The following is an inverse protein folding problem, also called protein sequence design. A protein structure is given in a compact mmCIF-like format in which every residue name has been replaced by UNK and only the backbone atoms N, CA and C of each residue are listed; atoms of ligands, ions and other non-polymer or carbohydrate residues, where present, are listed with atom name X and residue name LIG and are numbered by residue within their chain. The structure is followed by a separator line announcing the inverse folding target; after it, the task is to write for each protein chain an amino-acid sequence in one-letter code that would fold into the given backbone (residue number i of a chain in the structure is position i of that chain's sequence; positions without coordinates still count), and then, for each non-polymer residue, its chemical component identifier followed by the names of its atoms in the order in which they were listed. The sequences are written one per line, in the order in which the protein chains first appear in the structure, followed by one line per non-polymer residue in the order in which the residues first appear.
data_IF_650914756268
#
_entry.id   IF_650914756268
#
_cell.length_a   1.000
_cell.length_b   1.000
_cell.length_c   1.000
_cell.angle_alpha   90.00
_cell.angle_beta   90.00
_cell.angle_gamma   90.00
#
_symmetry.space_group_name_H-M   'P 1'
#
loop_
_entity.id
_entity.type
_entity.pdbx_description
1 polymer ?
#
# COMPACT_ATOMS: atom_id res chain seq x y z
N UNK A 1 -12.68 23.20 13.29
CA UNK A 1 -13.02 22.41 14.39
C UNK A 1 -13.16 21.01 14.18
N UNK A 2 -12.42 20.33 14.37
CA UNK A 2 -12.96 18.30 14.04
C UNK A 2 -13.62 18.01 14.97
N UNK A 3 -14.50 16.90 14.35
CA UNK A 3 -14.90 16.36 15.06
C UNK A 3 -15.07 15.81 16.09
N UNK A 4 -15.47 15.46 17.44
CA UNK A 4 -14.61 14.98 18.29
C UNK A 4 -14.42 13.75 18.54
N UNK A 5 -14.88 12.81 17.76
CA UNK A 5 -15.09 10.79 17.75
C UNK A 5 -14.12 11.07 16.82
N UNK A 6 -13.36 12.23 15.58
CA UNK A 6 -12.33 11.74 14.86
C UNK A 6 -10.67 11.96 15.32
N UNK A 7 -10.97 12.98 16.18
CA UNK A 7 -10.06 13.28 17.06
C UNK A 7 -9.40 12.13 18.50
N UNK A 8 -10.75 11.59 19.30
CA UNK A 8 -10.33 9.98 19.80
C UNK A 8 -10.11 8.88 19.16
N UNK A 9 -10.50 8.84 17.55
CA UNK A 9 -9.94 7.50 17.21
C UNK A 9 -8.73 7.98 16.63
N UNK A 10 -8.05 8.71 16.33
CA UNK A 10 -6.99 9.14 15.42
C UNK A 10 -5.76 9.13 16.44
N UNK A 11 -6.52 9.38 17.74
CA UNK A 11 -5.57 9.30 19.10
C UNK A 11 -5.23 7.97 19.19
N UNK A 12 -6.25 7.24 19.68
CA UNK A 12 -6.35 5.93 20.24
C UNK A 12 -5.43 4.62 19.15
N UNK A 13 -5.45 5.28 17.62
CA UNK A 13 -4.82 4.51 16.25
C UNK A 13 -2.84 5.31 17.03
N UNK A 14 -2.99 6.41 17.38
CA UNK A 14 -1.96 6.75 17.27
C UNK A 14 -1.26 6.60 18.54
N UNK A 15 -1.61 6.26 19.67
CA UNK A 15 -1.45 5.96 20.85
C UNK A 15 -1.42 3.79 20.74
N UNK A 16 -2.16 3.30 20.14
CA UNK A 16 -1.93 1.76 20.04
C UNK A 16 -0.48 1.79 18.53
N UNK A 17 0.01 2.68 17.83
CA UNK A 17 1.06 2.74 17.11
C UNK A 17 2.47 3.40 17.96
N UNK A 18 2.00 3.90 19.13
CA UNK A 18 3.04 4.55 19.83
C UNK A 18 3.69 3.05 21.10
N UNK A 19 2.49 2.55 21.60
CA UNK A 19 2.36 1.79 22.74
C UNK A 19 3.42 0.81 21.70
N UNK A 20 3.19 0.44 20.31
CA UNK A 20 4.09 -0.91 19.93
C UNK A 20 5.43 -0.05 19.37
N UNK A 21 5.47 0.93 19.16
CA UNK A 21 6.96 1.74 19.42
C UNK A 21 7.66 1.40 20.97
N UNK A 22 6.84 1.44 21.57
CA UNK A 22 7.31 1.33 23.14
C UNK A 22 7.88 -0.59 23.87
N UNK A 23 7.33 -1.00 23.10
CA UNK A 23 7.59 -2.70 23.39
C UNK A 23 8.95 -2.68 23.77
N UNK A 24 9.44 -2.87 25.27
CA UNK A 24 10.71 -2.85 25.86
C UNK A 24 11.42 -3.75 25.00
N UNK A 25 12.63 -3.05 24.52
CA UNK A 25 13.82 -3.98 24.33
C UNK A 25 14.15 -4.77 25.41
N UNK A 26 13.53 -5.88 25.45
CA UNK A 26 13.86 -7.62 26.64
C UNK A 26 15.25 -8.00 25.77
N UNK A 27 16.53 -7.07 25.80
CA UNK A 27 17.78 -7.87 25.55
C UNK A 27 17.93 -8.82 26.76
N UNK A 28 17.61 -9.98 26.48
CA UNK A 28 17.80 -10.80 27.32
C UNK A 28 18.98 -11.58 26.75
N UNK A 29 20.41 -10.78 27.11
CA UNK A 29 21.72 -11.13 27.07
C UNK A 29 21.76 -12.81 27.91
N UNK A 30 21.91 -13.69 27.10
CA UNK A 30 22.50 -15.04 27.62
C UNK A 30 23.50 -15.89 26.48
N UNK A 31 24.85 -15.73 26.92
CA UNK A 31 25.85 -16.51 27.38
C UNK A 31 26.00 -16.85 25.51
N UNK A 32 27.52 -15.80 25.28
CA UNK A 32 28.91 -16.27 24.66
C UNK A 32 28.97 -17.71 25.36
N UNK A 33 28.35 -18.63 24.61
CA UNK A 33 29.39 -20.12 24.16
C UNK A 33 29.87 -20.06 22.75
N UNK A 34 31.55 -20.80 23.25
CA UNK A 34 32.22 -20.94 21.91
C UNK A 34 31.86 -21.45 20.47
N UNK A 35 32.37 -20.78 19.42
CA UNK A 35 32.18 -21.99 18.19
C UNK A 35 33.69 -21.12 17.62
N UNK A 36 34.88 -22.34 17.57
CA UNK A 36 35.89 -21.83 16.90
C UNK A 36 35.56 -21.86 15.46
N UNK A 37 36.17 -20.99 14.93
CA UNK A 37 36.77 -20.73 13.36
C UNK A 37 36.79 -21.97 12.77
N UNK A 38 35.94 -22.53 11.89
CA UNK A 38 36.08 -23.26 10.56
C UNK A 38 35.17 -22.55 9.77
N UNK A 39 36.42 -22.03 8.53
CA UNK A 39 35.98 -21.47 7.48
C UNK A 39 36.22 -22.67 6.50
N UNK A 40 34.35 -23.61 6.08
CA UNK A 40 34.67 -23.81 5.27
C UNK A 40 33.63 -23.70 4.43
N UNK A 41 33.43 -23.10 2.90
CA UNK A 41 32.75 -22.23 2.25
C UNK A 41 31.77 -23.27 1.55
N UNK A 42 31.13 -24.07 2.10
CA UNK A 42 30.09 -25.15 1.65
C UNK A 42 28.61 -24.65 1.41
N UNK A 43 27.96 -24.17 0.51
CA UNK A 43 26.21 -24.02 0.29
C UNK A 43 25.79 -24.70 1.76
N UNK A 44 25.55 -24.28 3.26
CA UNK A 44 24.97 -24.19 4.25
C UNK A 44 23.22 -24.20 3.64
N UNK A 45 22.92 -25.68 3.04
CA UNK A 45 21.38 -26.12 3.83
C UNK A 45 21.34 -25.30 5.36
N UNK A 46 20.48 -24.44 5.63
CA UNK A 46 20.08 -23.61 6.74
C UNK A 46 19.42 -25.21 7.82
N UNK A 47 20.23 -25.81 8.38
CA UNK A 47 19.16 -27.21 9.47
C UNK A 47 18.18 -25.84 9.78
N UNK A 48 16.80 -25.31 9.54
CA UNK A 48 16.14 -24.56 9.95
C UNK A 48 15.43 -25.30 10.97
N UNK A 49 15.72 -25.21 12.31
CA UNK A 49 15.07 -25.51 13.56
C UNK A 49 13.62 -25.47 13.28
N UNK A 50 12.67 -26.27 14.06
CA UNK A 50 11.24 -26.01 13.75
C UNK A 50 10.55 -24.86 14.66
N UNK A 51 11.50 -24.20 15.51
CA UNK A 51 11.07 -22.82 15.51
C UNK A 51 11.30 -21.87 14.98
N UNK A 52 12.35 -21.43 14.12
CA UNK A 52 13.03 -20.71 12.84
C UNK A 52 11.87 -21.26 11.56
N UNK A 53 11.49 -22.10 11.27
CA UNK A 53 10.69 -22.57 10.21
C UNK A 53 9.68 -21.90 10.85
N UNK A 54 8.74 -21.96 11.91
CA UNK A 54 7.34 -21.47 12.16
C UNK A 54 7.57 -19.29 12.44
N UNK A 55 8.61 -19.15 12.82
CA UNK A 55 8.67 -18.33 12.62
C UNK A 55 9.01 -17.53 11.54
N UNK A 56 9.73 -17.61 10.68
CA UNK A 56 9.75 -17.37 9.32
C UNK A 56 8.46 -17.33 8.19
N UNK A 57 7.16 -18.10 9.06
CA UNK A 57 6.20 -18.41 8.14
C UNK A 57 5.44 -17.58 8.96
N UNK A 58 5.50 -17.13 9.82
CA UNK A 58 4.76 -16.08 10.47
C UNK A 58 5.46 -14.93 10.08
N UNK A 59 6.55 -14.64 10.07
CA UNK A 59 7.29 -13.10 9.30
C UNK A 59 6.68 -13.29 8.00
N UNK A 60 6.57 -14.27 7.03
CA UNK A 60 5.60 -14.18 5.58
C UNK A 60 4.36 -13.65 5.49
N UNK A 61 3.60 -14.51 6.50
CA UNK A 61 2.09 -14.50 6.61
C UNK A 61 2.04 -12.73 7.04
N UNK A 62 2.60 -12.04 8.29
CA UNK A 62 2.73 -10.94 8.55
C UNK A 62 2.52 -9.93 7.69
N UNK A 63 3.80 -10.10 6.62
CA UNK A 63 4.05 -8.97 5.75
C UNK A 63 3.30 -9.36 4.56
N UNK A 64 2.56 -10.65 4.30
CA UNK A 64 1.32 -10.67 2.63
C UNK A 64 0.22 -10.13 3.79
N UNK A 65 -0.02 -10.54 4.90
CA UNK A 65 -1.85 -9.51 5.10
C UNK A 65 -1.17 -8.41 5.25
N UNK A 66 -0.08 -7.68 5.93
CA UNK A 66 -0.15 -5.95 5.54
C UNK A 66 -0.01 -5.92 4.31
N UNK A 67 0.84 -5.99 3.28
CA UNK A 67 2.01 -5.11 2.48
C UNK A 67 0.87 -6.13 0.85
N UNK A 68 0.70 -7.17 1.31
CA UNK A 68 0.09 -7.78 0.02
C UNK A 68 -1.35 -7.32 0.21
N UNK A 69 -2.18 -7.47 0.80
CA UNK A 69 -3.25 -6.88 1.29
C UNK A 69 -4.49 -5.78 1.75
N UNK A 70 -3.68 -5.69 3.40
CA UNK A 70 -4.77 -4.54 3.81
C UNK A 70 -4.02 -3.03 3.15
N UNK A 71 -2.87 -3.12 3.30
CA UNK A 71 -2.24 -2.05 2.55
C UNK A 71 -3.04 -1.66 0.97
N UNK A 72 -3.07 -2.24 0.05
CA UNK A 72 -3.46 -2.57 -0.94
C UNK A 72 -5.15 -1.82 -0.72
N UNK A 73 -5.54 -2.76 -0.04
CA UNK A 73 -6.95 -2.62 0.51
C UNK A 73 -7.89 -1.31 0.60
N UNK A 74 -6.70 -0.57 1.84
CA UNK A 74 -7.01 0.97 2.22
C UNK A 74 -6.58 1.88 1.30
N UNK A 75 -5.83 1.46 0.11
CA UNK A 75 -6.26 2.35 -1.25
C UNK A 75 -7.43 2.53 -1.91
N UNK A 76 -7.61 1.22 -2.15
CA UNK A 76 -9.18 0.97 -3.25
C UNK A 76 -10.27 1.96 -1.85
N UNK A 77 -10.17 1.67 -0.82
CA UNK A 77 -11.31 1.89 0.09
C UNK A 77 -11.07 3.96 0.17
N UNK A 78 -10.30 4.29 -0.14
CA UNK A 78 -9.45 5.77 -0.08
C UNK A 78 -10.25 6.10 -1.80
N UNK A 79 -9.81 5.47 -2.73
CA UNK A 79 -10.58 5.60 -3.84
C UNK A 79 -11.78 5.74 -3.87
N UNK A 80 -12.32 4.49 -3.67
CA UNK A 80 -14.09 4.40 -3.44
C UNK A 80 -14.81 5.69 -3.18
N UNK A 81 -14.28 6.23 -1.84
CA UNK A 81 -14.74 7.54 -1.10
C UNK A 81 -14.85 8.48 -1.91
N UNK A 82 -13.78 8.44 -3.35
CA UNK A 82 -14.33 9.45 -4.33
C UNK A 82 -15.27 9.60 -4.99
N UNK A 83 -16.12 8.28 -5.06
CA UNK A 83 -16.69 8.22 -6.06
C UNK A 83 -18.34 8.34 -5.20
N UNK A 84 -18.51 8.16 -3.79
CA UNK A 84 -19.75 8.27 -3.04
C UNK A 84 -20.00 9.64 -3.19
N UNK A 85 -20.93 9.64 -3.08
CA UNK A 85 -22.40 11.46 -3.04
C UNK A 85 -22.45 11.58 -1.40
N UNK A 86 -22.82 10.52 -0.70
CA UNK A 86 -22.83 11.05 0.68
C UNK A 86 -21.88 11.03 1.74
N UNK A 87 -22.13 12.03 2.44
CA UNK A 87 -21.07 12.35 3.79
C UNK A 87 -20.90 11.08 4.80
N UNK A 88 -22.17 10.29 4.87
CA UNK A 88 -21.86 8.94 5.68
C UNK A 88 -21.06 8.30 4.76
N UNK A 89 -20.99 7.81 3.76
CA UNK A 89 -20.24 6.81 3.04
C UNK A 89 -18.99 7.15 3.08
N UNK A 90 -18.32 8.51 2.65
CA UNK A 90 -17.15 9.36 2.85
C UNK A 90 -16.67 9.21 3.91
N UNK A 91 -17.26 9.29 4.80
CA UNK A 91 -16.57 9.12 6.35
C UNK A 91 -16.33 7.52 7.12
N UNK A 92 -17.36 6.59 6.64
CA UNK A 92 -16.81 5.58 6.96
C UNK A 92 -16.03 4.84 5.84
N UNK A 93 -15.81 5.08 4.73
CA UNK A 93 -14.41 4.31 3.93
C UNK A 93 -13.67 5.31 4.63
N UNK A 94 -13.45 6.56 4.83
CA UNK A 94 -12.52 7.08 5.20
C UNK A 94 -11.60 6.51 6.58
N UNK A 95 -12.56 6.06 7.91
CA UNK A 95 -12.54 5.21 9.00
C UNK A 95 -11.78 3.53 8.71
N UNK A 96 -12.73 2.92 7.96
CA UNK A 96 -12.04 1.41 6.95
C UNK A 96 -10.43 1.78 6.77
N UNK A 97 -10.47 3.28 5.83
CA UNK A 97 -9.19 2.61 5.32
C UNK A 97 -8.12 3.64 6.84
N UNK A 98 -8.35 4.20 7.71
CA UNK A 98 -7.67 4.39 8.82
C UNK A 98 -7.47 3.35 9.67
N UNK A 99 -8.25 2.46 10.08
CA UNK A 99 -8.50 1.15 10.63
C UNK A 99 -7.59 0.10 9.96
N UNK A 100 -7.62 -0.45 8.71
CA UNK A 100 -7.06 -1.21 7.59
C UNK A 100 -5.32 -0.54 7.88
N UNK A 101 -5.30 0.58 8.03
CA UNK A 101 -3.78 1.11 7.50
C UNK A 101 -2.93 0.88 8.83
N UNK A 102 -3.78 1.41 9.64
CA UNK A 102 -3.64 0.82 11.38
C UNK A 102 -3.01 -0.70 11.78
N UNK A 103 -3.78 -1.69 11.29
CA UNK A 103 -3.49 -2.93 10.95
C UNK A 103 -2.77 -3.11 10.27
N UNK A 104 -2.67 -2.94 9.12
CA UNK A 104 -1.22 -3.24 8.18
C UNK A 104 0.14 -2.85 9.13
N UNK A 105 0.05 -1.44 9.06
CA UNK A 105 1.83 -0.98 10.01
C UNK A 105 1.81 -1.57 11.19
N UNK A 106 0.91 -1.72 12.31
CA UNK A 106 1.04 -2.98 13.21
C UNK A 106 1.75 -4.57 12.81
N UNK A 107 0.56 -5.09 12.13
CA UNK A 107 1.56 -6.54 11.27
C UNK A 107 3.02 -6.14 10.57
N UNK A 108 3.00 -5.20 9.69
CA UNK A 108 4.58 -5.01 9.33
C UNK A 108 5.50 -4.78 10.12
N UNK A 109 4.95 -3.84 11.77
CA UNK A 109 6.17 -3.74 12.37
C UNK A 109 6.38 -5.05 13.08
N UNK A 110 5.32 -5.92 13.46
CA UNK A 110 5.41 -7.37 14.01
C UNK A 110 6.23 -8.17 13.06
N UNK A 111 6.31 -8.26 11.85
CA UNK A 111 6.72 -8.66 11.09
C UNK A 111 8.79 -8.36 11.16
N UNK A 112 8.68 -7.49 11.37
CA UNK A 112 10.24 -6.33 11.54
C UNK A 112 10.61 -6.80 12.64
N UNK A 113 10.03 -6.76 13.63
CA UNK A 113 10.63 -7.02 14.55
C UNK A 113 11.03 -8.91 14.94
N UNK A 114 9.93 -9.58 14.37
CA UNK A 114 10.35 -10.65 14.23
C UNK A 114 11.46 -11.29 13.35
N UNK A 115 11.60 -10.35 12.21
CA UNK A 115 13.35 -10.61 11.52
C UNK A 115 14.34 -10.23 12.55
N UNK A 116 14.18 -8.81 13.15
CA UNK A 116 15.04 -8.29 13.72
C UNK A 116 16.00 -9.16 15.01
N UNK A 117 14.75 -9.63 15.57
CA UNK A 117 15.12 -10.60 17.18
C UNK A 117 15.61 -11.57 17.08
N UNK A 118 14.52 -12.59 15.78
CA UNK A 118 15.14 -13.75 15.77
C UNK A 118 15.91 -14.17 13.81
N UNK A 119 16.33 -13.81 13.03
CA UNK A 119 16.70 -13.98 11.98
C UNK A 119 18.50 -13.39 11.32
N UNK A 120 19.01 -13.82 11.75
CA UNK A 120 20.74 -13.81 10.55
C UNK A 120 20.09 -12.44 9.95
N UNK A 121 20.87 -10.87 10.55
CA UNK A 121 20.65 -9.90 9.69
C UNK A 121 22.15 -9.57 8.83
N UNK A 122 22.17 -10.42 8.02
CA UNK A 122 23.35 -10.33 7.44
C UNK A 122 23.40 -9.10 6.33
N UNK A 123 22.49 -8.81 5.78
CA UNK A 123 21.89 -7.61 5.24
C UNK A 123 22.76 -7.70 3.59
N UNK A 124 22.74 -9.10 2.90
CA UNK A 124 23.60 -9.38 2.02
C UNK A 124 22.53 -9.86 0.61
N UNK A 125 21.66 -9.68 1.36
CA UNK A 125 20.47 -10.08 0.10
C UNK A 125 19.49 -8.69 -0.01
N UNK A 126 19.01 -8.51 -1.22
CA UNK A 126 18.23 -7.25 -1.53
C UNK A 126 16.58 -7.58 -1.03
N UNK A 127 16.10 -8.13 -0.39
CA UNK A 127 14.89 -8.45 0.27
C UNK A 127 15.53 -7.82 1.66
N UNK A 128 16.17 -8.02 2.70
CA UNK A 128 16.41 -7.28 4.14
C UNK A 128 16.89 -6.02 3.73
N UNK A 129 17.63 -5.77 2.85
CA UNK A 129 17.73 -3.97 2.45
C UNK A 129 16.68 -3.70 2.14
N UNK A 130 15.91 -3.82 1.40
CA UNK A 130 14.47 -3.08 0.93
C UNK A 130 14.06 -2.84 2.29
N UNK A 131 13.88 -4.06 2.56
CA UNK A 131 12.89 -4.66 3.96
C UNK A 131 13.22 -3.34 5.13
N UNK A 132 14.25 -3.63 5.35
CA UNK A 132 15.05 -2.53 6.16
C UNK A 132 14.55 -1.03 6.42
N UNK A 133 14.99 -0.97 4.91
CA UNK A 133 15.01 0.77 4.41
C UNK A 133 13.00 0.76 4.75
N UNK A 134 12.21 0.17 3.87
CA UNK A 134 10.55 0.13 4.07
C UNK A 134 10.37 0.08 5.60
N UNK A 135 10.58 -0.37 6.42
CA UNK A 135 10.71 -0.35 8.11
C UNK A 135 10.42 1.13 8.43
N UNK A 136 11.40 1.41 8.08
CA UNK A 136 11.71 3.53 8.46
C UNK A 136 10.35 4.24 7.95
N UNK A 137 10.63 4.06 6.39
CA UNK A 137 10.11 4.91 5.59
C UNK A 137 8.18 4.65 5.58
N UNK A 138 7.84 3.62 5.69
CA UNK A 138 6.73 3.08 6.27
C UNK A 138 5.93 3.56 7.42
N UNK A 139 6.99 4.03 8.46
CA UNK A 139 6.42 4.86 9.71
C UNK A 139 6.20 6.76 9.64
N UNK A 140 6.61 7.15 8.26
CA UNK A 140 6.30 8.30 7.74
C UNK A 140 4.82 8.24 7.26
N UNK A 141 4.28 7.36 6.52
CA UNK A 141 2.55 7.70 6.34
C UNK A 141 1.62 7.78 7.60
N UNK A 142 1.78 6.74 8.31
CA UNK A 142 0.99 7.69 10.24
C UNK A 142 1.18 9.03 10.24
N UNK A 143 2.50 9.15 10.35
CA UNK A 143 2.96 10.97 10.71
C UNK A 143 2.23 11.74 10.15
N UNK A 144 2.36 11.71 8.86
CA UNK A 144 2.25 12.47 7.30
C UNK A 144 0.20 12.26 7.70
N UNK A 145 0.08 11.22 7.70
CA UNK A 145 -1.44 10.80 7.71
C UNK A 145 -1.78 11.84 9.11
N UNK A 146 -1.45 11.84 10.35
CA UNK A 146 -1.79 12.82 11.76
C UNK A 146 -1.93 14.46 11.24
N UNK A 147 -0.89 14.69 10.16
CA UNK A 147 -1.01 16.07 9.93
C UNK A 147 -1.45 16.49 8.72
N UNK A 148 -2.72 15.87 8.49
CA UNK A 148 -3.41 16.30 7.73
C UNK A 148 -4.28 17.07 7.65
N UNK A 149 -4.47 18.52 6.65
CA UNK A 149 -4.68 19.59 6.70
C UNK A 149 -5.95 19.99 6.52
N UNK A 150 -6.65 20.96 7.27
CA UNK A 150 -7.86 21.08 6.71
C UNK A 150 -8.21 21.55 5.50
N UNK A 151 -10.37 21.01 4.99
CA UNK A 151 -10.39 20.71 4.04
C UNK A 151 -10.57 22.90 3.73
N UNK A 152 -10.22 23.20 2.28
CA UNK A 152 -10.24 24.29 1.96
C UNK A 152 -9.23 24.94 1.42
N UNK A 153 -7.72 24.87 2.19
CA UNK A 153 -6.24 25.65 1.89
C UNK A 153 -5.65 24.36 1.24
N UNK A 154 -4.58 25.60 0.32
CA UNK A 154 -4.13 25.09 -0.49
C UNK A 154 -2.83 24.32 -0.31
N UNK A 155 -2.74 23.81 0.79
CA UNK A 155 -1.60 22.95 1.19
C UNK A 155 -1.90 21.50 1.14
N UNK A 156 -3.20 21.48 1.74
CA UNK A 156 -3.98 19.95 1.22
C UNK A 156 -3.73 19.50 0.51
N UNK A 157 -3.36 20.26 -1.04
CA UNK A 157 -3.05 19.53 -2.40
C UNK A 157 -2.36 18.80 -2.39
N UNK A 158 -1.27 19.91 -1.68
CA UNK A 158 0.33 19.34 -1.47
C UNK A 158 0.57 18.02 -0.91
N UNK A 159 -0.07 18.26 0.21
CA UNK A 159 -0.26 17.23 1.35
C UNK A 159 -0.86 16.00 0.49
N UNK A 160 -1.84 15.80 0.14
CA UNK A 160 -2.85 14.78 -0.97
C UNK A 160 -1.29 14.37 -1.65
N UNK A 161 -1.12 14.61 -3.01
CA UNK A 161 0.06 14.72 -3.13
C UNK A 161 0.89 13.55 -3.11
N UNK A 162 1.77 14.43 -1.83
CA UNK A 162 2.67 13.08 -1.46
C UNK A 162 2.34 12.06 -0.69
N UNK A 163 1.26 12.72 -0.01
CA UNK A 163 1.05 11.60 0.92
C UNK A 163 0.09 10.20 0.30
N UNK A 164 -0.24 10.35 -1.12
CA UNK A 164 -0.71 9.67 -1.81
C UNK A 164 0.44 8.89 -2.77
N UNK A 165 1.31 9.60 -3.24
CA UNK A 165 2.73 9.24 -3.96
C UNK A 165 3.47 8.30 -2.99
N UNK A 166 3.64 8.30 -1.92
CA UNK A 166 4.65 8.17 -0.61
C UNK A 166 3.54 6.47 -0.25
N UNK A 167 2.10 6.57 -0.48
CA UNK A 167 1.74 5.84 -0.11
C UNK A 167 1.58 4.25 -0.81
N UNK A 168 1.62 4.75 -2.41
CA UNK A 168 1.51 4.08 -3.38
C UNK A 168 2.82 2.82 -3.50
N UNK A 169 4.14 4.07 -3.54
CA UNK A 169 5.13 3.70 -3.16
C UNK A 169 5.54 2.68 -2.70
N UNK A 170 5.20 3.17 -1.12
CA UNK A 170 5.31 2.11 -0.20
C UNK A 170 4.33 0.49 -0.23
N UNK A 171 3.69 0.56 -0.61
CA UNK A 171 2.51 -0.48 -0.78
C UNK A 171 3.39 -1.46 -2.45
N UNK A 172 3.28 -0.92 -3.44
CA UNK A 172 4.38 -1.85 -4.25
C UNK A 172 5.71 -1.91 -4.26
N UNK A 173 6.66 -1.08 -3.39
CA UNK A 173 7.78 -1.60 -3.33
C UNK A 173 7.47 -2.97 -1.86
N UNK A 174 6.31 -2.96 -1.13
CA UNK A 174 6.46 -4.21 -0.37
C UNK A 174 6.12 -5.08 -0.84
N UNK A 175 5.35 -5.08 -1.60
CA UNK A 175 4.72 -6.64 -3.08
C UNK A 175 5.77 -6.85 -3.38
N UNK A 176 6.24 -6.48 -3.92
CA UNK A 176 7.98 -6.59 -4.47
C UNK A 176 8.75 -7.52 -3.39
N UNK A 177 8.55 -6.88 -2.49
CA UNK A 177 9.60 -7.16 -1.32
C UNK A 177 9.19 -8.57 -0.44
N UNK A 178 7.85 -8.53 -0.90
CA UNK A 178 6.94 -10.29 -0.90
C UNK A 178 7.66 -11.13 -1.26
N UNK A 179 7.24 -10.89 -2.87
CA UNK A 179 8.06 -11.55 -4.04
C UNK A 179 9.57 -12.03 -4.04
N UNK A 180 10.33 -11.11 -3.45
CA UNK A 180 11.64 -11.32 -3.36
C UNK A 180 12.11 -12.34 -1.72
N UNK A 181 10.74 -11.79 -0.83
CA UNK A 181 10.95 -12.86 -0.09
C UNK A 181 10.85 -14.53 0.12
N UNK A 182 9.56 -14.38 -0.64
CA UNK A 182 9.17 -16.13 -0.88
C UNK A 182 10.40 -16.75 -1.94
N UNK A 183 10.99 -16.02 -2.95
CA UNK A 183 12.24 -16.38 -3.65
C UNK A 183 12.94 -16.97 -2.81
N UNK A 184 13.47 -15.81 -2.04
CA UNK A 184 14.73 -16.26 -1.25
C UNK A 184 14.70 -17.55 -0.27
N UNK A 185 13.18 -17.48 0.46
CA UNK A 185 12.39 -18.36 1.05
C UNK A 185 12.78 -19.96 0.17
N UNK A 186 12.62 -19.45 -0.74
CA UNK A 186 12.47 -21.26 -1.72
C UNK A 186 13.87 -20.98 -1.53
N UNK A 187 15.14 -20.44 -2.28
CA UNK A 187 16.76 -20.14 -2.41
C UNK A 187 17.19 -20.88 -0.59
N UNK A 188 16.89 -20.72 0.20
CA UNK A 188 17.38 -21.02 1.37
C UNK A 188 17.08 -22.55 1.88
N UNK A 189 15.44 -22.66 1.97
CA UNK A 189 14.90 -23.88 2.18
C UNK A 189 14.92 -25.14 1.42
N UNK A 190 14.82 -24.34 0.02
CA UNK A 190 14.54 -25.73 -0.70
C UNK A 190 13.00 -25.67 -1.07
N UNK A 191 12.20 -25.66 -0.35
CA UNK A 191 10.77 -25.61 0.06
C UNK A 191 9.82 -25.14 -1.41
N UNK A 192 9.24 -26.15 -2.00
CA UNK A 192 8.38 -25.12 -2.97
C UNK A 192 7.43 -23.95 -2.59
N UNK A 193 7.34 -22.51 -2.99
CA UNK A 193 6.74 -21.79 -3.09
C UNK A 193 5.85 -21.28 -3.85
N UNK A 194 5.70 -22.05 -4.90
CA UNK A 194 4.67 -21.99 -5.98
C UNK A 194 3.12 -21.98 -6.38
N UNK A 195 3.03 -22.25 -5.41
CA UNK A 195 1.39 -22.17 -4.85
C UNK A 195 1.06 -21.01 -4.02
N UNK A 196 2.43 -20.49 -3.25
CA UNK A 196 1.97 -19.02 -2.77
C UNK A 196 1.66 -18.01 -3.41
N UNK A 197 3.41 -17.88 -4.48
CA UNK A 197 3.45 -17.17 -5.51
C UNK A 197 2.59 -17.07 -6.44
N UNK A 198 1.47 -18.03 -6.34
CA UNK A 198 0.01 -17.98 -7.61
C UNK A 198 -0.63 -17.40 -6.82
N UNK A 199 -1.36 -17.76 -5.79
CA UNK A 199 -2.32 -17.36 -4.69
C UNK A 199 -1.70 -15.72 -4.84
N UNK A 200 -1.25 -15.03 -4.08
CA UNK A 200 -0.30 -13.85 -4.18
C UNK A 200 -0.22 -13.05 -5.80
N UNK A 201 0.03 -13.64 -6.25
CA UNK A 201 -0.64 -13.22 -7.74
C UNK A 201 -1.70 -12.82 -8.28
N UNK A 202 -3.04 -13.65 -8.23
CA UNK A 202 -4.12 -13.66 -8.27
C UNK A 202 -4.84 -12.97 -7.08
N UNK A 203 -4.51 -12.59 -6.31
CA UNK A 203 -5.17 -10.97 -5.35
C UNK A 203 -4.47 -10.28 -5.62
N UNK A 204 -3.35 -10.15 -5.74
CA UNK A 204 -2.44 -8.57 -6.13
C UNK A 204 -3.18 -8.31 -7.61
N UNK A 205 -3.35 -9.40 -8.84
CA UNK A 205 -4.15 -8.84 -9.70
C UNK A 205 -5.41 -8.21 -9.64
N UNK A 206 -6.26 -9.30 -9.03
CA UNK A 206 -7.42 -9.23 -8.65
C UNK A 206 -7.88 -7.40 -7.83
N UNK A 207 -6.89 -7.68 -6.98
CA UNK A 207 -7.10 -6.07 -5.96
C UNK A 207 -6.57 -4.91 -7.16
N UNK A 208 -5.68 -4.79 -8.21
CA UNK A 208 -5.48 -4.32 -9.25
C UNK A 208 -6.42 -4.06 -10.02
N UNK A 209 -7.24 -4.97 -10.39
CA UNK A 209 -8.42 -5.15 -11.38
C UNK A 209 -9.27 -4.28 -10.94
N UNK A 210 -9.38 -4.78 -9.90
CA UNK A 210 -10.80 -3.80 -8.48
C UNK A 210 -10.71 -2.25 -8.46
N UNK A 211 -8.62 -1.83 -8.31
CA UNK A 211 -8.48 -0.71 -8.20
C UNK A 211 -8.89 0.10 -10.06
N UNK A 212 -8.67 -0.21 -10.89
CA UNK A 212 -9.02 0.38 -12.60
C UNK A 212 -10.19 0.35 -12.64
N UNK A 213 -10.83 -0.95 -12.21
CA UNK A 213 -12.65 -0.93 -12.18
C UNK A 213 -13.06 0.62 -12.09
N UNK A 214 -13.02 0.32 -10.66
CA UNK A 214 -13.55 1.63 -9.60
C UNK A 214 -13.62 3.36 -10.73
N UNK A 215 -12.40 3.49 -10.94
CA UNK A 215 -12.41 4.57 -12.23
C UNK A 215 -13.04 4.59 -13.73
N UNK A 216 -13.52 2.83 -14.30
CA UNK A 216 -14.01 3.13 -15.32
C UNK A 216 -15.61 2.73 -15.17
N UNK A 217 -16.06 2.23 -13.75
CA UNK A 217 -17.30 1.70 -12.97
C UNK A 217 -18.53 2.62 -13.91
N UNK A 218 -18.39 3.91 -13.94
CA UNK A 218 -19.36 5.36 -13.96
C UNK A 218 -19.07 5.52 -15.50
N UNK A 219 -18.01 4.75 -16.30
CA UNK A 219 -17.95 5.22 -17.74
C UNK A 219 -18.52 4.12 -18.11
N UNK A 220 -18.60 2.72 -18.04
CA UNK A 220 -18.69 1.69 -18.46
C UNK A 220 -20.71 1.65 -18.34
N UNK A 221 -21.10 2.18 -17.15
CA UNK A 221 -22.40 2.18 -16.51
C UNK A 221 -23.08 3.31 -17.78
N UNK A 222 -22.11 4.42 -17.93
CA UNK A 222 -22.94 5.49 -18.78
C UNK A 222 -23.60 4.94 -20.27
N UNK A 223 -22.31 4.29 -21.21
CA UNK A 223 -22.09 3.69 -22.56
C UNK A 223 -23.71 2.61 -22.77
N UNK A 224 -24.19 1.93 -21.49
CA UNK A 224 -25.11 0.97 -21.59
C UNK A 224 -26.61 1.71 -21.15
N UNK A 225 -26.67 2.79 -20.78
CA UNK A 225 -27.72 3.93 -20.59
C UNK A 225 -27.59 5.11 -22.09
N UNK A 226 -26.86 5.04 -22.71
CA UNK A 226 -26.82 6.07 -24.12
C UNK A 226 -27.90 5.44 -25.29
N UNK A 227 -28.92 6.57 -24.66
CA UNK A 227 -29.92 6.47 -25.77
C UNK A 227 -29.85 6.69 -27.02
N UNK A 228 -30.35 5.45 -27.86
CA UNK A 228 -29.59 5.95 -29.55
C UNK A 228 -29.86 7.64 -30.05
N UNK A 229 -30.62 8.51 -29.70
CA UNK A 229 -31.08 9.53 -29.67
C UNK A 229 -29.20 10.26 -29.78
N UNK A 230 -29.10 9.76 -28.91
CA UNK A 230 -27.20 10.91 -28.49
C UNK A 230 -26.30 10.61 -29.66
N UNK A 231 -26.60 9.32 -30.33
CA UNK A 231 -25.76 8.82 -31.62
C UNK A 231 -26.49 9.34 -32.97
N UNK A 232 -27.31 9.96 -32.49
CA UNK A 232 -27.82 10.77 -34.37
C UNK A 232 -26.56 12.20 -34.36
N UNK A 233 -25.74 12.60 -35.83
CA UNK A 233 -25.25 13.61 -35.88
C UNK A 233 -26.09 14.77 -35.56
N UNK A 234 -26.39 15.52 -34.83
CA UNK A 234 -27.03 16.90 -34.39
C UNK A 234 -26.25 17.46 -35.95
N UNK A 235 -27.20 17.66 -36.45
CA UNK A 235 -26.72 18.79 -37.61
C UNK A 235 -26.88 20.23 -37.02
N UNK A 236 -25.77 20.81 -36.20
CA UNK A 236 -25.92 22.01 -35.69
C UNK A 236 -24.74 22.34 -36.62
N UNK A 237 -25.88 23.29 -37.62
CA UNK A 237 -25.24 24.54 -38.52
C UNK A 237 -24.42 25.49 -37.85
N UNK A 238 -22.83 24.95 -37.82
CA UNK A 238 -21.49 25.78 -37.64
C UNK A 238 -22.04 27.55 -37.92
N UNK A 239 -22.51 27.84 -36.70
CA UNK A 239 -22.70 29.34 -36.56
C UNK A 239 -21.09 29.65 -36.51
N UNK A 240 -20.79 30.30 -37.35
CA UNK A 240 -19.01 30.75 -37.46
C UNK A 240 -19.38 32.04 -36.99
N UNK A 241 -17.79 32.10 -36.05
CA UNK A 241 -17.83 33.28 -35.37
C UNK A 241 -17.94 34.49 -36.64
N UNK A 242 -18.56 36.04 -36.05
CA UNK A 242 -18.36 36.83 -36.85
C UNK A 242 -17.23 37.38 -37.61
N UNK A 243 -16.40 37.09 -37.02
CA UNK A 243 -14.96 37.63 -37.25
C UNK A 243 -14.64 36.80 -38.47
N UNK A 244 -14.48 35.47 -38.65
CA UNK A 244 -14.84 34.67 -40.06
C UNK A 244 -15.17 35.29 -41.22
N UNK A 245 -16.72 35.51 -41.40
CA UNK A 245 -17.69 36.14 -41.93
C UNK A 245 -16.92 36.95 -42.60
N UNK A 246 -16.28 38.02 -41.42
CA UNK A 246 -14.98 39.03 -42.33
C UNK A 246 -13.98 39.11 -43.86
N UNK A 247 -13.54 38.24 -42.88
CA UNK A 247 -12.18 37.36 -43.47
C UNK A 247 -12.54 36.87 -45.11
N UNK A 248 -13.54 36.11 -44.73
CA UNK A 248 -14.27 35.56 -46.45
C UNK A 248 -14.48 36.57 -47.01
N UNK A 249 -15.43 37.58 -46.97
CA UNK A 249 -15.85 38.74 -47.23
C UNK A 249 -14.77 39.84 -47.91
N UNK A 250 -13.79 39.24 -47.60
CA UNK A 250 -12.34 40.32 -48.13
C UNK A 250 -11.41 39.40 -49.15
N UNK A 251 -11.44 38.31 -49.52
CA UNK A 251 -11.13 36.98 -49.97
C UNK A 251 -11.37 37.56 -51.37
N UNK A 252 -12.68 37.84 -51.77
CA UNK A 252 -13.44 37.54 -52.82
C UNK A 252 -14.21 39.34 -53.43
N UNK A 253 -13.51 40.07 -53.20
CA UNK A 253 -12.73 41.48 -53.60
C UNK A 253 -11.31 41.13 -54.61
#
# INVERSE_FOLDING_TARGET
MLQPGRRRLLLLCASLVFLSLLVPSNGASNSTENLSESRNKTSHTLEVTPKVSFQLKLHALFHWSSFGFLMPLGIILVRMSSKCHNGRCIRALFYCHAISQTVAVLLATGGAVLSLMNFENSFSNSHQRVGLALYGVMWLQPIIGFFRPERGVKVRSLWYFFHWLLGISICATGIVNVYIGLRTYHERTTKSVKLWTGLLTVEVTFLVFFYLMIDRWSYMMKQGHATVEQLRPTDNRRTYPTTLRKELALVQE
#
